data_IF_035844716265
#
_entry.id   IF_035844716265
#
_cell.length_a   1.000
_cell.length_b   1.000
_cell.length_c   1.000
_cell.angle_alpha   90.00
_cell.angle_beta   90.00
_cell.angle_gamma   90.00
#
_symmetry.space_group_name_H-M   'P 1'
#
loop_
_entity.id
_entity.type
_entity.pdbx_description
1 polymer ?
#
# COMPACT_ATOMS: atom_id res chain seq x y z
N UNK A 1 1.69 18.11 -5.22
CA UNK A 1 0.98 16.29 -5.47
C UNK A 1 0.12 16.41 -4.23
N UNK A 2 -1.29 15.81 -4.59
CA UNK A 2 -1.55 15.60 -3.34
C UNK A 2 -2.34 14.14 -3.35
N UNK A 3 -1.84 13.22 -2.63
CA UNK A 3 -2.21 11.62 -2.86
C UNK A 3 -2.82 10.92 -1.70
N UNK A 4 -3.84 10.57 -2.37
CA UNK A 4 -4.82 9.34 -1.61
C UNK A 4 -4.35 8.28 -1.14
N UNK A 5 -4.14 7.48 0.03
CA UNK A 5 -3.18 6.40 0.25
C UNK A 5 -4.63 5.56 0.71
N UNK A 6 -5.28 4.39 0.27
CA UNK A 6 -6.03 3.66 0.40
C UNK A 6 -5.82 2.49 1.59
N UNK A 7 -6.33 1.90 2.23
CA UNK A 7 -5.89 0.72 3.38
C UNK A 7 -7.56 0.06 2.84
N UNK A 8 -7.51 -1.18 3.49
CA UNK A 8 -8.26 -2.28 3.57
C UNK A 8 -9.31 -2.11 4.77
N UNK A 9 -9.45 -0.82 5.98
CA UNK A 9 -10.38 -0.69 6.80
C UNK A 9 -11.39 -0.22 6.59
N UNK A 10 -12.65 -0.14 7.43
CA UNK A 10 -13.88 0.04 7.48
C UNK A 10 -14.05 1.83 7.03
N UNK A 11 -12.83 2.74 7.32
CA UNK A 11 -12.35 3.94 6.89
C UNK A 11 -12.55 4.44 5.52
N UNK A 12 -11.91 3.32 4.62
CA UNK A 12 -11.76 3.62 3.03
C UNK A 12 -13.26 4.15 2.62
N UNK A 13 -14.35 3.73 2.80
CA UNK A 13 -15.88 4.14 2.70
C UNK A 13 -15.76 6.13 2.73
N UNK A 14 -15.39 6.60 3.66
CA UNK A 14 -14.92 7.97 3.45
C UNK A 14 -14.25 8.62 2.08
N UNK A 15 -13.38 7.75 1.71
CA UNK A 15 -12.92 8.54 0.05
C UNK A 15 -13.78 8.38 -0.95
N UNK A 16 -14.77 7.14 -0.86
CA UNK A 16 -15.69 6.74 -1.89
C UNK A 16 -16.43 8.14 -1.69
N UNK A 17 -17.08 8.45 -0.21
CA UNK A 17 -18.16 9.52 -0.24
C UNK A 17 -17.34 10.90 -0.88
N UNK A 18 -16.27 11.09 -0.46
CA UNK A 18 -15.57 12.55 -0.84
C UNK A 18 -15.77 12.46 -2.37
N UNK A 19 -15.04 11.54 -2.85
CA UNK A 19 -14.56 11.42 -4.63
C UNK A 19 -15.81 11.36 -4.89
N UNK A 20 -16.86 11.04 -4.80
CA UNK A 20 -18.43 10.76 -5.33
C UNK A 20 -18.86 12.80 -5.25
N UNK A 21 -18.68 13.47 -3.95
CA UNK A 21 -19.05 14.68 -3.87
C UNK A 21 -18.04 15.82 -5.12
N UNK A 22 -17.01 15.31 -4.66
CA UNK A 22 -16.21 16.03 -5.36
C UNK A 22 -16.29 15.87 -6.91
N UNK A 23 -17.29 14.55 -7.56
CA UNK A 23 -16.99 14.12 -8.91
C UNK A 23 -16.26 13.43 -9.72
N UNK A 24 -15.31 12.39 -8.71
CA UNK A 24 -14.55 11.97 -9.17
C UNK A 24 -13.42 11.49 -7.87
N UNK A 25 -12.50 10.94 -8.04
CA UNK A 25 -11.69 10.20 -6.96
C UNK A 25 -9.92 11.43 -7.74
N UNK A 26 -9.98 11.67 -8.96
CA UNK A 26 -8.95 12.45 -9.24
C UNK A 26 -9.30 14.48 -9.43
N UNK A 27 -10.77 14.64 -9.24
CA UNK A 27 -11.06 15.59 -8.37
C UNK A 27 -11.24 16.03 -7.19
N UNK A 28 -10.61 15.33 -6.43
CA UNK A 28 -10.24 15.23 -4.75
C UNK A 28 -8.57 15.25 -4.45
N UNK A 29 -7.80 14.23 -5.39
CA UNK A 29 -6.54 14.50 -5.06
C UNK A 29 -5.58 14.34 -6.51
N UNK A 30 -4.66 14.44 -6.62
CA UNK A 30 -3.46 13.61 -8.00
C UNK A 30 -3.60 12.63 -8.17
N UNK A 31 -3.52 11.50 -7.20
CA UNK A 31 -2.90 9.83 -7.11
C UNK A 31 -3.77 9.34 -6.37
N UNK A 32 -4.22 8.72 -6.24
CA UNK A 32 -4.75 7.30 -5.30
C UNK A 32 -3.87 5.93 -5.00
N UNK A 33 -3.50 5.87 -4.50
CA UNK A 33 -2.38 4.05 -3.84
C UNK A 33 -3.37 3.33 -2.90
N UNK A 34 -2.81 2.30 -3.24
CA UNK A 34 -3.76 1.10 -2.38
C UNK A 34 -2.94 0.97 -1.74
N UNK A 35 -3.39 -0.15 -0.94
CA UNK A 35 -2.38 -1.27 -0.06
C UNK A 35 -2.68 -2.70 -0.44
N UNK A 36 -1.65 -3.17 -0.82
CA UNK A 36 -1.97 -4.63 -0.73
C UNK A 36 -3.65 -5.49 -1.74
N UNK A 37 -4.45 -5.91 -1.47
CA UNK A 37 -5.73 -6.40 -2.02
C UNK A 37 -6.88 -5.99 -2.70
N UNK A 38 -6.37 -4.21 -1.88
CA UNK A 38 -7.35 -3.06 -2.13
C UNK A 38 -7.36 -2.71 -4.06
N UNK A 39 -6.23 -2.82 -4.09
CA UNK A 39 -5.80 -2.67 -6.01
C UNK A 39 -6.56 -3.78 -7.07
N UNK A 40 -6.79 -4.97 -6.03
CA UNK A 40 -7.86 -5.75 -6.95
C UNK A 40 -9.55 -5.16 -6.91
N UNK A 41 -9.80 -4.29 -5.87
CA UNK A 41 -11.22 -3.60 -5.79
C UNK A 41 -11.12 -2.25 -6.20
N UNK A 42 -10.37 -1.19 -6.19
CA UNK A 42 -10.28 0.01 -6.25
C UNK A 42 -9.02 0.11 -7.75
N UNK A 43 -9.91 0.85 -8.55
CA UNK A 43 -8.33 1.40 -9.49
C UNK A 43 -7.54 2.31 -9.02
N UNK A 44 -6.20 1.91 -8.77
CA UNK A 44 -5.55 2.97 -8.25
C UNK A 44 -4.26 2.89 -9.13
N UNK A 45 -3.68 4.64 -8.57
CA UNK A 45 -2.84 4.86 -10.48
C UNK A 45 -1.69 4.27 -9.47
N UNK A 46 -1.09 4.05 -8.43
CA UNK A 46 0.06 3.15 -8.02
C UNK A 46 -0.67 1.75 -6.61
N UNK A 47 0.04 0.81 -6.36
CA UNK A 47 -0.33 0.22 -5.16
C UNK A 47 1.33 -0.26 -4.90
N UNK A 48 0.86 -0.19 -3.00
CA UNK A 48 1.93 -1.54 -2.39
C UNK A 48 2.01 -2.54 -1.75
N UNK A 49 2.89 -3.48 -2.22
CA UNK A 49 2.18 -4.81 -1.93
C UNK A 49 4.39 -5.36 -1.42
N UNK A 50 3.77 -4.82 0.13
CA UNK A 50 5.39 -5.38 0.27
C UNK A 50 5.97 -6.76 0.73
N UNK A 51 5.12 -7.45 0.88
CA UNK A 51 5.45 -9.35 0.51
C UNK A 51 6.25 -9.44 -0.44
N UNK A 52 7.09 -10.16 0.00
CA UNK A 52 7.91 -10.86 -0.94
C UNK A 52 7.23 -11.60 -1.54
N UNK A 53 7.06 -12.06 -3.34
CA UNK A 53 5.71 -13.25 -3.74
C UNK A 53 6.63 -14.25 -3.80
N UNK A 54 8.07 -14.27 -3.49
CA UNK A 54 8.67 -15.58 -3.48
C UNK A 54 8.07 -16.28 -2.64
N UNK A 55 8.07 -15.88 -1.42
CA UNK A 55 7.53 -16.08 0.05
C UNK A 55 6.02 -16.90 -0.01
N UNK A 56 4.99 -15.78 -0.55
CA UNK A 56 4.25 -15.90 -0.69
C UNK A 56 3.29 -17.10 -1.61
N UNK A 57 4.28 -17.58 -2.78
CA UNK A 57 3.98 -18.67 -3.93
C UNK A 57 4.43 -19.78 -2.67
N UNK A 58 5.37 -19.97 -1.89
CA UNK A 58 6.04 -21.05 -0.89
C UNK A 58 4.26 -21.14 -0.47
N UNK A 59 4.17 -19.91 0.69
CA UNK A 59 2.68 -20.02 1.30
C UNK A 59 1.65 -20.71 0.79
N UNK A 60 1.03 -20.12 -0.32
CA UNK A 60 0.29 -20.54 -0.97
C UNK A 60 0.30 -21.95 -1.38
N UNK A 61 1.23 -22.76 -2.03
CA UNK A 61 1.53 -23.90 -2.70
C UNK A 61 1.32 -25.24 -1.17
N UNK A 62 1.41 -24.12 -0.02
CA UNK A 62 1.06 -24.92 1.32
C UNK A 62 -0.52 -25.51 1.82
N UNK A 63 -1.19 -23.58 1.23
CA UNK A 63 -2.46 -23.37 1.61
C UNK A 63 -3.03 -23.10 0.69
N UNK A 64 -3.33 -23.75 -0.81
CA UNK A 64 -3.86 -22.88 -1.91
C UNK A 64 -5.52 -22.79 -2.03
N UNK A 65 -6.34 -23.15 -0.93
CA UNK A 65 -7.84 -22.57 -0.59
C UNK A 65 -7.81 -21.09 -0.02
N UNK A 66 -6.28 -20.48 0.12
CA UNK A 66 -6.27 -19.51 0.67
C UNK A 66 -6.27 -18.07 -0.06
N UNK A 67 -7.08 -16.67 0.67
CA UNK A 67 -6.30 -15.76 -0.31
C UNK A 67 -5.50 -15.06 -0.83
N UNK A 68 -3.98 -15.31 -0.32
CA UNK A 68 -2.97 -15.76 -1.01
C UNK A 68 -2.49 -15.88 -2.36
N UNK A 69 -3.09 -17.06 -2.72
CA UNK A 69 -3.05 -17.86 -3.76
C UNK A 69 -3.45 -16.78 -4.89
N UNK A 70 -5.22 -16.58 -4.81
CA UNK A 70 -6.09 -15.46 -5.47
C UNK A 70 -5.09 -14.38 -5.63
N UNK A 71 -4.76 -14.00 -4.21
CA UNK A 71 -3.67 -12.33 -4.21
C UNK A 71 -2.79 -12.64 -5.51
N UNK A 72 -2.00 -13.61 -5.49
CA UNK A 72 -0.71 -14.25 -6.25
C UNK A 72 -1.27 -14.01 -7.99
N UNK A 73 -2.31 -14.33 -7.85
CA UNK A 73 -2.94 -14.66 -9.24
C UNK A 73 -3.61 -13.29 -10.10
N UNK A 74 -4.03 -12.15 -9.57
CA UNK A 74 -3.82 -10.96 -9.74
C UNK A 74 -2.88 -9.94 -9.61
N UNK A 75 -1.80 -10.23 -8.72
CA UNK A 75 -0.96 -9.47 -9.20
C UNK A 75 -0.26 -9.95 -10.18
N UNK A 76 0.13 -11.55 -10.50
CA UNK A 76 0.68 -12.11 -11.52
C UNK A 76 0.22 -11.10 -13.15
N UNK A 77 -1.01 -10.90 -12.96
CA UNK A 77 -2.21 -10.46 -14.29
C UNK A 77 -2.26 -8.65 -14.24
N UNK A 78 -1.77 -8.52 -13.00
CA UNK A 78 -2.15 -6.50 -13.00
C UNK A 78 -1.25 -5.57 -13.49
N UNK A 79 -1.08 -4.72 -14.46
CA UNK A 79 -0.23 -4.77 -15.55
C UNK A 79 0.93 -3.15 -14.57
N UNK A 80 0.54 -2.70 -12.94
CA UNK A 80 1.32 -2.33 -11.83
C UNK A 80 0.67 -1.01 -12.44
N UNK A 81 1.93 0.53 -11.84
CA UNK A 81 2.93 -0.42 -10.78
C UNK A 81 2.22 -0.66 -9.57
N UNK A 82 2.90 -2.02 -9.31
CA UNK A 82 2.85 -2.27 -7.41
C UNK A 82 4.34 -2.13 -7.52
N UNK A 83 4.30 -1.29 -6.15
CA UNK A 83 5.75 -1.07 -5.53
C UNK A 83 5.83 -2.11 -4.39
N UNK A 84 6.98 -3.03 -4.21
CA UNK A 84 7.04 -4.14 -3.51
C UNK A 84 8.17 -4.49 -2.69
N UNK A 85 8.76 -4.82 -2.11
CA UNK A 85 10.28 -5.54 -1.14
C UNK A 85 11.05 -5.74 -2.11
N UNK A 86 10.76 -6.27 -3.72
CA UNK A 86 11.36 -7.15 -4.55
C UNK A 86 10.88 -7.86 -5.58
N UNK A 87 11.15 -7.40 -7.05
CA UNK A 87 10.48 -7.26 -8.07
C UNK A 87 10.86 -9.06 -8.06
N UNK A 88 10.05 -9.45 -9.46
CA UNK A 88 10.12 -11.21 -9.70
C UNK A 88 9.66 -10.92 -11.33
N UNK A 89 10.46 -12.18 -12.07
CA UNK A 89 10.06 -11.95 -13.36
C UNK A 89 8.22 -12.42 -13.64
N UNK A 90 7.99 -13.13 -13.10
CA UNK A 90 6.79 -13.68 -13.75
C UNK A 90 5.46 -12.56 -13.09
N UNK A 91 5.81 -11.70 -12.32
CA UNK A 91 4.97 -10.17 -12.00
C UNK A 91 5.47 -9.04 -12.48
N UNK A 92 5.25 -8.86 -13.75
CA UNK A 92 6.02 -7.71 -14.87
C UNK A 92 5.12 -6.45 -14.31
N UNK A 93 4.03 -6.23 -13.46
CA UNK A 93 3.68 -5.21 -12.79
C UNK A 93 4.44 -4.48 -11.72
N UNK A 94 5.19 -5.30 -11.03
CA UNK A 94 6.37 -5.10 -9.45
C UNK A 94 7.14 -4.29 -10.33
N UNK A 95 7.45 -3.42 -9.03
CA UNK A 95 8.32 -2.17 -9.46
C UNK A 95 9.34 -2.22 -7.78
N UNK A 96 10.11 -2.46 -7.31
CA UNK A 96 11.31 -2.48 -6.53
C UNK A 96 11.23 -0.98 -5.43
N UNK A 97 10.48 -0.82 -4.27
CA UNK A 97 10.60 0.21 -3.24
C UNK A 97 11.74 0.68 -2.79
N UNK A 98 12.56 2.05 -3.52
CA UNK A 98 13.82 2.91 -3.54
C UNK A 98 14.51 2.49 -2.53
N UNK A 99 14.55 2.09 -1.52
CA UNK A 99 15.11 1.80 -0.03
C UNK A 99 16.01 2.62 0.15
N UNK A 100 17.01 2.56 -0.47
CA UNK A 100 18.35 3.07 -0.43
C UNK A 100 18.03 4.70 -0.52
N UNK A 101 17.24 4.88 -1.81
CA UNK A 101 17.00 6.83 -1.81
C UNK A 101 16.57 7.08 -0.83
N UNK A 102 15.17 6.53 -0.32
CA UNK A 102 14.19 6.81 1.07
C UNK A 102 15.09 6.98 1.90
N UNK A 103 16.25 6.16 2.70
CA UNK A 103 17.10 5.74 3.57
C UNK A 103 18.00 7.41 3.31
N UNK A 104 18.54 7.28 2.24
CA UNK A 104 19.13 8.50 2.26
C UNK A 104 18.90 10.14 1.98
N UNK A 105 17.87 10.12 1.99
CA UNK A 105 16.64 10.84 2.35
C UNK A 105 16.20 11.43 3.66
N UNK A 106 15.84 10.28 4.09
CA UNK A 106 15.40 9.77 5.84
C UNK A 106 16.31 8.86 6.54
N UNK A 107 16.88 9.14 7.47
CA UNK A 107 17.94 8.59 7.70
C UNK A 107 17.56 7.75 8.71
N UNK A 108 16.30 7.25 8.59
CA UNK A 108 15.30 6.31 9.55
C UNK A 108 14.73 5.08 8.83
N UNK A 109 14.81 3.45 8.96
CA UNK A 109 14.37 2.70 8.83
C UNK A 109 12.92 2.02 9.45
N UNK A 110 11.77 2.74 9.69
CA UNK A 110 10.89 2.55 10.72
C UNK A 110 9.79 2.31 9.76
N UNK A 111 9.86 0.17 9.32
CA UNK A 111 8.62 -0.12 8.76
C UNK A 111 8.58 -1.02 9.14
N UNK A 112 7.04 -1.22 9.45
CA UNK A 112 6.07 -2.26 10.56
C UNK A 112 4.84 -2.73 9.51
N UNK A 113 4.85 -1.74 8.23
CA UNK A 113 3.49 -2.32 7.90
C UNK A 113 3.47 -1.85 6.11
N UNK A 114 2.29 -2.26 5.52
CA UNK A 114 2.93 -1.78 4.02
C UNK A 114 2.74 -0.14 3.83
N UNK A 115 1.50 0.55 4.94
CA UNK A 115 1.08 1.48 4.77
C UNK A 115 2.21 2.49 5.08
N UNK A 116 2.82 1.98 5.88
CA UNK A 116 4.47 3.10 6.44
C UNK A 116 5.19 3.16 5.26
N UNK A 117 5.37 1.93 4.35
CA UNK A 117 6.17 2.38 3.15
C UNK A 117 5.40 3.21 1.87
N UNK A 118 4.14 3.16 2.02
CA UNK A 118 3.74 4.06 1.46
C UNK A 118 3.22 5.57 1.52
N UNK A 119 3.52 5.60 2.66
CA UNK A 119 3.40 7.16 3.34
C UNK A 119 5.17 7.75 3.45
N UNK A 120 6.01 6.79 3.36
CA UNK A 120 7.36 7.22 3.41
C UNK A 120 7.65 7.55 1.64
N UNK A 121 7.06 6.71 1.03
CA UNK A 121 7.41 6.99 -0.59
C UNK A 121 6.62 8.08 -1.12
N UNK A 122 5.41 8.12 -0.55
CA UNK A 122 4.82 9.67 -0.84
C UNK A 122 5.56 10.91 -0.11
N UNK A 123 6.11 11.09 0.85
CA UNK A 123 7.43 12.02 1.35
C UNK A 123 8.41 12.01 0.03
N UNK A 124 9.22 10.68 -0.21
CA UNK A 124 10.09 10.46 -0.78
C UNK A 124 9.80 11.82 -2.38
N UNK A 125 8.76 11.34 -2.89
CA UNK A 125 8.66 12.03 -4.13
C UNK A 125 8.14 13.45 -4.13
N UNK A 126 7.93 13.86 -3.02
CA UNK A 126 7.99 15.54 -3.04
C UNK A 126 6.30 15.41 -2.88
N UNK A 127 5.38 14.01 -2.27
CA UNK A 127 3.81 14.81 -1.91
C UNK A 127 3.94 16.17 -0.92
N UNK A 128 3.13 17.11 -1.38
CA UNK A 128 2.58 17.97 -0.35
C UNK A 128 1.06 17.90 0.11
N UNK A 129 0.89 16.74 0.19
CA UNK A 129 -0.66 16.94 0.89
C UNK A 129 -0.59 15.08 0.76
N UNK A 130 -0.77 14.42 1.82
CA UNK A 130 -1.07 12.93 2.05
C UNK A 130 -2.29 12.84 2.78
N UNK A 131 -3.42 12.45 2.37
CA UNK A 131 -4.55 11.47 2.73
C UNK A 131 -4.47 10.11 2.78
N UNK A 132 -4.54 9.88 4.38
CA UNK A 132 -5.17 8.38 4.55
C UNK A 132 -6.46 7.79 4.55
N UNK A 133 -6.68 7.01 4.18
CA UNK A 133 -8.48 6.02 4.77
C UNK A 133 -8.38 4.62 4.68
N UNK A 134 -9.08 3.98 5.30
CA UNK A 134 -8.82 2.98 5.44
C UNK A 134 -7.89 1.96 6.17
N UNK A 135 -7.28 2.83 7.07
CA UNK A 135 -5.85 2.48 7.72
C UNK A 135 -6.73 3.00 9.55
N UNK A 136 -7.15 1.67 9.55
CA UNK A 136 -8.06 1.64 10.85
C UNK A 136 -7.48 0.71 11.86
N UNK A 137 -6.30 0.25 11.66
CA UNK A 137 -5.53 -0.42 12.18
C UNK A 137 -6.40 -1.95 13.67
N UNK A 138 -7.55 -1.94 12.55
CA UNK A 138 -8.42 -3.24 13.39
C UNK A 138 -8.12 -4.70 13.50
N UNK A 139 -7.05 -5.08 13.56
CA UNK A 139 -6.51 -6.07 13.51
C UNK A 139 -6.84 -7.11 15.17
N UNK A 140 -7.02 -8.33 14.81
CA UNK A 140 -7.12 -8.87 15.79
C UNK A 140 -6.45 -9.00 17.08
N UNK A 141 -5.00 -8.72 16.89
CA UNK A 141 -4.21 -9.33 17.56
C UNK A 141 -3.65 -7.23 17.78
N UNK A 142 -3.80 -6.90 18.82
CA UNK A 142 -3.71 -5.61 19.02
C UNK A 142 -2.06 -4.63 18.92
N UNK A 143 -1.04 -5.76 19.26
CA UNK A 143 0.08 -5.65 19.30
C UNK A 143 0.29 -5.57 17.79
N UNK A 144 0.18 -6.13 16.90
CA UNK A 144 0.52 -5.83 15.50
C UNK A 144 -0.24 -4.55 15.17
N UNK A 145 -1.41 -4.43 15.50
CA UNK A 145 -2.12 -3.20 15.27
C UNK A 145 -1.46 -1.97 15.57
N UNK A 146 -1.15 -2.12 16.68
CA UNK A 146 -0.38 -0.71 17.31
C UNK A 146 1.24 -0.69 16.85
N UNK A 147 1.71 -1.88 16.75
CA UNK A 147 3.32 -1.19 15.65
C UNK A 147 2.52 -0.84 14.24
N UNK A 148 1.94 -1.57 13.65
CA UNK A 148 1.50 -0.94 12.24
C UNK A 148 0.97 0.51 11.73
N UNK A 149 0.29 0.77 13.28
CA UNK A 149 0.02 2.01 13.45
C UNK A 149 0.87 3.34 13.40
N UNK A 150 1.90 2.71 14.96
CA UNK A 150 3.05 3.51 15.44
C UNK A 150 3.99 4.11 13.99
N UNK A 151 4.53 3.42 13.53
CA UNK A 151 5.23 3.21 12.35
C UNK A 151 4.38 4.35 10.86
N UNK A 152 2.92 4.35 10.52
CA UNK A 152 2.57 4.98 9.81
C UNK A 152 2.67 6.77 10.50
N UNK A 153 2.35 6.58 11.60
CA UNK A 153 2.09 7.96 12.55
C UNK A 153 3.44 8.51 12.47
N UNK A 154 4.26 7.82 13.22
CA UNK A 154 5.63 8.15 12.63
C UNK A 154 6.44 8.94 11.14
N UNK A 155 5.75 7.90 10.47
CA UNK A 155 6.13 8.67 8.95
C UNK A 155 5.06 10.17 8.60
N UNK A 156 3.86 9.82 9.25
CA UNK A 156 3.54 11.45 9.01
C UNK A 156 3.64 12.32 9.35
N UNK A 157 4.62 12.37 10.40
CA UNK A 157 5.29 13.46 11.47
C UNK A 157 6.54 14.06 11.12
N UNK A 158 7.15 13.30 10.10
CA UNK A 158 8.18 13.67 9.18
C UNK A 158 7.87 14.72 8.32
#
# INVERSE_FOLDING_TARGET
MHVAILGLGPSVRQFLEISKRWGGRHAYCDEVWGINALGDVFACDRIFHMDDVRIQQIRAEARPDTNIARMLDWLRTHPGPIVTSRAHPDYPGLVEFPLAEVLTKFPTGYFNSTAAYAVAYALHVGANKISCFGMDFTYPDAHDAEKGRACVEFWLGM
#
